data_IF_322729635312
#
_entry.id   IF_322729635312
#
_cell.length_a   1.000
_cell.length_b   1.000
_cell.length_c   1.000
_cell.angle_alpha   90.00
_cell.angle_beta   90.00
_cell.angle_gamma   90.00
#
_symmetry.space_group_name_H-M   'P 1'
#
loop_
_entity.id
_entity.type
_entity.pdbx_description
1 polymer ?
#
# COMPACT_ATOMS: atom_id res chain seq x y z
N UNK A 1 1.29 18.67 -11.68
CA UNK A 1 0.24 17.84 -12.81
C UNK A 1 -0.41 17.14 -12.70
N UNK A 2 -1.73 16.92 -12.57
CA UNK A 2 -2.61 15.88 -11.79
C UNK A 2 -2.56 14.52 -12.26
N UNK A 3 -2.03 12.92 -12.15
CA UNK A 3 -1.34 12.00 -12.27
C UNK A 3 -2.87 11.73 -13.02
N UNK A 4 -2.93 10.95 -14.53
CA UNK A 4 -4.25 10.76 -14.86
C UNK A 4 -4.57 9.16 -14.81
N UNK A 5 -5.04 8.45 -13.88
CA UNK A 5 -5.52 7.18 -13.71
C UNK A 5 -6.35 6.78 -14.77
N UNK A 6 -5.74 5.60 -15.85
CA UNK A 6 -6.85 4.75 -16.44
C UNK A 6 -8.13 4.29 -16.59
N UNK A 7 -8.32 4.50 -14.96
CA UNK A 7 -9.93 4.27 -14.21
C UNK A 7 -9.55 5.66 -13.33
N UNK A 8 -10.65 6.47 -12.89
CA UNK A 8 -10.39 7.31 -12.34
C UNK A 8 -10.93 6.29 -10.52
N UNK A 9 -10.86 6.80 -9.89
CA UNK A 9 -10.61 5.78 -8.37
C UNK A 9 -12.20 5.82 -7.85
N UNK A 10 -12.91 7.45 -8.34
CA UNK A 10 -14.06 7.42 -7.87
C UNK A 10 -15.00 6.80 -9.15
N UNK A 11 -14.70 6.34 -10.28
CA UNK A 11 -15.41 5.90 -11.14
C UNK A 11 -16.25 4.13 -10.53
N UNK A 12 -17.06 3.98 -11.36
CA UNK A 12 -17.82 2.81 -11.35
C UNK A 12 -16.89 1.33 -11.67
N UNK A 13 -16.29 1.96 -12.86
CA UNK A 13 -15.56 0.41 -13.26
C UNK A 13 -14.23 0.61 -12.03
N UNK A 14 -13.83 1.46 -11.65
CA UNK A 14 -12.98 1.31 -10.51
C UNK A 14 -14.07 0.32 -9.05
N UNK A 15 -15.10 0.71 -8.82
CA UNK A 15 -15.53 0.51 -7.66
C UNK A 15 -16.10 -1.02 -8.04
N UNK A 16 -16.14 -1.47 -9.56
CA UNK A 16 -16.08 -3.07 -10.10
C UNK A 16 -14.62 -3.54 -9.37
N UNK A 17 -13.82 -3.28 -10.20
CA UNK A 17 -12.41 -4.04 -10.34
C UNK A 17 -11.69 -3.93 -8.55
N UNK A 18 -11.79 -2.84 -7.52
CA UNK A 18 -11.97 -3.13 -6.19
C UNK A 18 -12.68 -4.25 -5.72
N UNK A 19 -13.88 -4.47 -6.20
CA UNK A 19 -14.86 -5.92 -5.14
C UNK A 19 -14.16 -6.82 -5.74
N UNK A 20 -13.54 -7.05 -7.00
CA UNK A 20 -13.30 -8.17 -7.92
C UNK A 20 -11.91 -8.65 -7.38
N UNK A 21 -10.77 -7.66 -7.25
CA UNK A 21 -9.49 -8.09 -6.32
C UNK A 21 -10.25 -8.29 -4.78
N UNK A 22 -10.70 -7.89 -4.29
CA UNK A 22 -11.04 -8.02 -2.52
C UNK A 22 -11.80 -9.53 -2.71
N UNK A 23 -12.79 -9.70 -3.49
CA UNK A 23 -13.18 -11.30 -3.95
C UNK A 23 -12.08 -12.33 -3.82
N UNK A 24 -11.49 -12.01 -4.67
CA UNK A 24 -10.02 -12.81 -5.27
C UNK A 24 -8.92 -13.23 -4.26
N UNK A 25 -8.90 -12.11 -3.57
CA UNK A 25 -7.65 -12.18 -1.93
C UNK A 25 -8.10 -11.36 -1.46
N UNK A 26 -8.78 -11.75 -0.65
CA UNK A 26 -9.75 -11.06 0.68
C UNK A 26 -8.63 -10.83 2.19
N UNK A 27 -7.28 -11.12 1.93
CA UNK A 27 -6.56 -10.78 2.81
C UNK A 27 -5.36 -9.53 2.78
N UNK A 28 -5.03 -8.95 3.50
CA UNK A 28 -4.01 -7.98 3.72
C UNK A 28 -2.54 -8.74 3.36
N UNK A 29 -2.48 -8.48 2.06
CA UNK A 29 -0.66 -8.86 1.12
C UNK A 29 0.17 -8.40 2.40
N UNK A 30 0.52 -7.77 2.87
CA UNK A 30 1.47 -7.16 3.70
C UNK A 30 1.27 -7.33 5.41
N UNK A 31 0.33 -8.21 5.86
CA UNK A 31 0.02 -8.87 6.76
C UNK A 31 0.31 -10.41 6.78
N UNK A 32 -0.25 -10.80 5.53
CA UNK A 32 -0.09 -12.74 5.31
C UNK A 32 1.59 -12.73 4.75
N UNK A 33 1.97 -11.88 4.52
CA UNK A 33 4.02 -12.20 4.75
C UNK A 33 4.33 -11.67 5.63
N UNK A 34 3.38 -11.36 6.93
CA UNK A 34 4.18 -11.38 8.53
C UNK A 34 3.59 -12.35 9.09
N UNK A 35 2.72 -13.17 8.07
CA UNK A 35 1.97 -14.75 8.90
C UNK A 35 0.84 -13.91 9.60
N UNK A 36 0.14 -13.00 9.34
CA UNK A 36 -0.94 -12.47 10.23
C UNK A 36 -1.92 -12.72 9.37
N UNK A 37 -3.39 -12.82 9.74
CA UNK A 37 -4.54 -12.73 9.05
C UNK A 37 -5.52 -11.52 9.37
N UNK A 38 -5.31 -11.27 8.69
CA UNK A 38 -6.16 -9.38 8.38
C UNK A 38 -6.74 -9.17 7.92
N UNK A 39 -8.47 -8.95 6.97
CA UNK A 39 -9.07 -8.38 6.40
C UNK A 39 -7.97 -7.74 5.30
N UNK A 40 -8.32 -7.67 3.98
CA UNK A 40 -8.09 -6.51 3.38
C UNK A 40 -9.32 -5.76 2.80
N UNK A 41 -9.00 -4.06 3.17
CA UNK A 41 -9.97 -3.10 3.33
C UNK A 41 -10.21 -2.00 1.90
N UNK A 42 -8.57 -2.20 1.42
CA UNK A 42 -8.00 -1.17 0.26
C UNK A 42 -7.83 -2.06 -0.65
N UNK A 43 -7.95 -1.15 -1.78
CA UNK A 43 -6.84 -2.13 -3.41
C UNK A 43 -6.08 -0.95 -3.34
N UNK A 44 -4.41 -1.29 -3.43
CA UNK A 44 -3.76 -0.35 -3.90
C UNK A 44 -2.93 -0.76 -4.74
N UNK A 45 -2.60 0.34 -5.72
CA UNK A 45 -1.40 -0.20 -6.57
C UNK A 45 0.05 -0.47 -5.92
N UNK A 46 0.81 -1.40 -6.46
CA UNK A 46 1.92 -1.66 -6.03
C UNK A 46 3.22 -0.85 -6.96
N UNK A 47 3.09 -0.58 -7.97
CA UNK A 47 4.30 0.64 -8.22
C UNK A 47 3.27 1.75 -8.78
N UNK A 48 3.49 3.00 -7.86
CA UNK A 48 2.99 4.29 -8.41
C UNK A 48 4.53 4.97 -8.59
N UNK A 49 4.72 4.35 -9.89
CA UNK A 49 5.82 5.50 -10.25
C UNK A 49 5.83 6.73 -11.33
N UNK A 50 6.81 6.57 -11.85
CA UNK A 50 6.67 7.78 -13.18
C UNK A 50 7.01 6.60 -14.65
N UNK A 51 6.00 7.14 -15.96
CA UNK A 51 6.11 6.49 -16.85
C UNK A 51 4.78 5.82 -17.06
N UNK A 52 4.89 4.65 -18.26
CA UNK A 52 3.88 4.00 -18.35
C UNK A 52 2.78 3.58 -17.85
N UNK A 53 3.53 3.15 -16.31
CA UNK A 53 2.90 2.04 -15.63
C UNK A 53 2.62 2.55 -14.20
N UNK A 54 2.28 4.03 -14.23
CA UNK A 54 1.72 4.72 -13.17
C UNK A 54 -0.31 4.68 -13.26
N UNK A 55 -0.67 4.33 -13.77
CA UNK A 55 -1.65 4.04 -14.34
C UNK A 55 -2.77 2.43 -14.97
N UNK A 56 -1.73 1.72 -14.82
CA UNK A 56 -1.70 0.36 -14.63
C UNK A 56 -2.85 -0.10 -14.13
N UNK A 57 -3.98 0.06 -14.06
CA UNK A 57 -5.12 -0.84 -13.48
C UNK A 57 -5.26 -2.53 -13.52
N UNK A 58 -4.01 -2.60 -14.29
CA UNK A 58 -3.92 -4.54 -14.40
C UNK A 58 -3.62 -5.19 -12.83
N UNK A 59 -3.98 -6.37 -13.05
CA UNK A 59 -4.76 -7.14 -11.77
C UNK A 59 -3.12 -7.51 -10.99
N UNK A 60 -1.77 -7.78 -12.08
CA UNK A 60 -0.61 -7.96 -11.30
C UNK A 60 0.27 -6.68 -10.52
N UNK A 61 -0.60 -5.33 -10.61
CA UNK A 61 -0.42 -4.29 -10.54
C UNK A 61 -0.95 -3.64 -9.26
N UNK A 62 -2.12 -4.59 -8.69
CA UNK A 62 -3.35 -4.43 -7.84
C UNK A 62 -2.62 -5.35 -6.82
N UNK A 63 -2.73 -4.44 -5.72
CA UNK A 63 -2.98 -5.40 -3.79
C UNK A 63 -3.92 -5.20 -2.84
N UNK A 64 -4.06 -6.40 -2.56
CA UNK A 64 -5.23 -6.35 -1.23
C UNK A 64 -4.47 -5.72 0.08
N UNK A 65 -5.06 -4.58 0.75
CA UNK A 65 -4.43 -3.63 1.96
C UNK A 65 -5.22 -3.77 3.28
N UNK A 66 -4.61 -4.08 4.25
CA UNK A 66 -6.26 -3.71 4.97
C UNK A 66 -5.58 -1.73 5.73
N UNK A 67 -6.64 -1.46 6.15
CA UNK A 67 -6.09 0.32 5.70
C UNK A 67 -5.03 0.72 6.53
N UNK A 68 -4.48 0.11 8.09
CA UNK A 68 -2.86 0.72 8.52
C UNK A 68 -1.82 0.67 7.03
N UNK A 69 -2.30 -0.83 6.79
CA UNK A 69 -0.64 -1.37 5.89
C UNK A 69 -0.67 -0.19 4.53
N UNK A 70 -2.20 0.54 3.84
CA UNK A 70 -2.18 0.95 2.93
C UNK A 70 -1.96 2.56 2.96
N UNK A 71 -1.96 2.54 4.44
CA UNK A 71 -1.75 4.20 4.96
C UNK A 71 -0.50 4.36 4.78
N UNK A 72 0.68 3.38 5.40
CA UNK A 72 1.80 3.24 5.69
C UNK A 72 2.72 3.06 4.51
N UNK A 73 2.36 2.70 3.22
CA UNK A 73 2.71 2.72 2.11
C UNK A 73 2.57 4.19 1.04
N UNK A 74 1.03 4.12 1.76
CA UNK A 74 1.40 6.07 0.85
C UNK A 74 1.76 7.00 1.46
N UNK A 75 2.30 6.82 2.60
CA UNK A 75 3.22 7.93 3.33
C UNK A 75 4.27 7.62 3.02
N UNK A 76 5.33 6.38 2.87
CA UNK A 76 6.59 6.10 2.52
C UNK A 76 6.51 6.95 1.19
N UNK A 77 5.72 6.49 0.01
CA UNK A 77 5.28 6.68 -1.46
C UNK A 77 5.48 8.16 -1.52
N UNK A 78 4.96 8.89 -0.76
CA UNK A 78 5.16 10.52 -0.35
C UNK A 78 6.48 11.03 -0.24
N UNK A 79 6.88 10.41 0.67
CA UNK A 79 7.98 11.01 1.02
C UNK A 79 9.24 10.62 0.90
N UNK A 80 9.30 9.87 -1.05
CA UNK A 80 9.83 9.11 -1.75
C UNK A 80 11.10 8.26 -0.89
N UNK A 81 10.38 7.38 -0.07
CA UNK A 81 10.99 6.57 0.89
C UNK A 81 11.08 5.03 0.45
N UNK A 82 11.08 4.35 1.46
CA UNK A 82 11.31 2.77 1.45
C UNK A 82 10.04 2.69 2.61
N UNK A 83 9.19 1.72 2.85
CA UNK A 83 8.22 1.11 3.68
C UNK A 83 9.32 1.03 5.36
N UNK A 84 9.69 1.79 5.88
CA UNK A 84 10.14 1.65 7.29
C UNK A 84 9.00 1.15 8.04
N UNK A 85 9.57 -0.08 9.19
CA UNK A 85 9.03 -0.59 10.09
C UNK A 85 8.93 0.60 11.13
N UNK A 86 7.93 0.73 11.75
CA UNK A 86 7.56 1.47 12.60
C UNK A 86 7.27 0.75 13.85
N UNK A 87 8.14 1.15 14.95
CA UNK A 87 7.98 0.68 16.54
C UNK A 87 9.16 0.74 17.27
N UNK A 88 9.20 -0.09 18.48
CA UNK A 88 10.92 0.68 18.96
C UNK A 88 11.03 -1.50 19.70
N UNK A 89 12.73 -1.48 19.54
CA UNK A 89 12.76 -2.24 19.85
C UNK A 89 12.85 -2.90 21.11
N UNK A 90 13.72 -3.74 21.89
CA UNK A 90 13.58 -4.50 23.48
C UNK A 90 14.11 -3.32 24.31
N UNK A 91 14.27 -2.23 23.84
CA UNK A 91 15.36 -1.28 24.53
C UNK A 91 14.38 -0.05 24.46
N UNK A 92 13.81 -0.24 23.35
CA UNK A 92 12.56 1.17 23.97
C UNK A 92 13.33 2.03 23.04
N UNK A 93 14.12 1.67 22.01
CA UNK A 93 15.03 2.48 20.95
C UNK A 93 13.95 2.21 19.58
N UNK A 94 13.90 3.85 18.35
CA UNK A 94 12.98 3.33 17.52
C UNK A 94 13.79 2.86 16.63
N UNK A 95 12.91 1.76 16.03
CA UNK A 95 13.28 0.47 14.84
C UNK A 95 14.01 1.13 13.64
N UNK A 96 13.00 2.58 13.06
CA UNK A 96 13.77 3.19 12.15
C UNK A 96 15.38 3.89 12.29
N UNK A 97 16.08 3.62 11.08
CA UNK A 97 17.40 3.69 11.38
C UNK A 97 17.64 5.61 11.43
N UNK A 98 16.65 5.68 10.42
CA UNK A 98 16.83 7.24 10.56
C UNK A 98 16.09 8.32 11.35
N UNK A 99 15.35 7.65 12.89
CA UNK A 99 14.68 7.85 13.35
C UNK A 99 15.44 9.40 14.22
N UNK A 100 15.23 10.10 14.49
CA UNK A 100 15.69 11.38 15.14
C UNK A 100 16.05 11.46 16.50
N UNK A 101 15.67 10.46 17.09
CA UNK A 101 16.40 9.72 18.31
C UNK A 101 17.21 8.97 17.93
N UNK A 102 17.57 8.51 16.74
CA UNK A 102 18.97 7.78 16.28
C UNK A 102 20.41 8.69 16.10
N UNK A 103 20.18 9.69 16.28
CA UNK A 103 21.23 10.65 16.31
C UNK A 103 21.22 10.94 17.87
#
# INVERSE_FOLDING_TARGET
MKKLRHLPLNSAAWARLRAQVLAEEPLCRHCAALGLVEPATDVDHIVNGEGDYSDDNRRENLQPLCHPCHSQKTRAEMNGGELVQVGCDTSGRPIDPNHHWNR
#
